data_IF_543638386123
#
_entry.id   IF_543638386123
#
_cell.length_a   1.000
_cell.length_b   1.000
_cell.length_c   1.000
_cell.angle_alpha   90.00
_cell.angle_beta   90.00
_cell.angle_gamma   90.00
#
_symmetry.space_group_name_H-M   'P 1'
#
loop_
_entity.id
_entity.type
_entity.pdbx_description
1 polymer ?
#
# COMPACT_ATOMS: atom_id res chain seq x y z
N UNK A 1 50.09 4.68 -1.23
CA UNK A 1 48.71 5.47 -0.55
C UNK A 1 47.71 5.44 -1.31
N UNK A 2 46.94 4.04 -0.95
CA UNK A 2 45.78 4.32 -1.44
C UNK A 2 44.56 4.85 -0.75
N UNK A 3 43.89 6.21 -1.79
CA UNK A 3 42.86 6.84 -1.24
C UNK A 3 41.86 6.28 -0.36
N UNK A 4 41.52 6.43 0.88
CA UNK A 4 40.12 5.48 1.14
C UNK A 4 39.28 6.30 0.74
N UNK A 5 38.43 5.81 -0.16
CA UNK A 5 36.83 7.18 -0.63
C UNK A 5 36.21 6.66 0.21
N UNK A 6 35.79 7.52 1.19
CA UNK A 6 34.80 7.13 2.34
C UNK A 6 32.98 7.19 1.22
N UNK A 7 32.52 5.48 1.55
CA UNK A 7 31.14 5.57 0.87
C UNK A 7 30.57 6.24 1.51
N UNK A 8 29.21 6.77 1.01
CA UNK A 8 28.02 7.80 1.41
C UNK A 8 27.21 7.40 2.27
N UNK A 9 26.79 7.12 3.60
CA UNK A 9 26.41 6.48 4.72
C UNK A 9 24.73 6.23 3.90
N UNK A 10 24.75 4.73 3.51
CA UNK A 10 23.54 4.08 2.96
C UNK A 10 22.46 4.32 3.76
N UNK A 11 22.31 4.33 5.35
CA UNK A 11 21.15 4.47 5.91
C UNK A 11 20.95 5.30 7.06
N UNK A 12 19.55 5.82 7.18
CA UNK A 12 19.47 7.21 7.97
C UNK A 12 18.70 6.91 8.99
N UNK A 13 19.03 6.92 10.67
CA UNK A 13 17.99 6.46 11.24
C UNK A 13 17.40 7.88 11.18
N UNK A 14 16.10 7.78 11.27
CA UNK A 14 14.90 8.60 11.51
C UNK A 14 14.14 8.28 12.78
N UNK A 15 13.95 9.25 13.43
CA UNK A 15 12.68 9.30 14.41
C UNK A 15 11.45 9.00 13.55
N UNK A 16 10.74 8.45 14.37
CA UNK A 16 9.53 7.98 13.17
C UNK A 16 8.80 8.99 12.84
N UNK A 17 8.78 10.11 13.81
CA UNK A 17 7.84 11.42 13.60
C UNK A 17 8.50 12.21 11.78
N UNK A 18 9.64 11.47 11.69
CA UNK A 18 10.75 12.50 10.46
C UNK A 18 10.28 11.10 9.50
N UNK A 19 9.59 10.09 9.39
CA UNK A 19 9.56 9.40 7.82
C UNK A 19 8.58 9.85 7.54
N UNK A 20 8.60 10.02 6.07
CA UNK A 20 7.62 10.81 4.95
C UNK A 20 6.16 10.38 5.27
N UNK A 21 5.41 10.80 5.57
CA UNK A 21 4.00 10.85 5.47
C UNK A 21 3.32 9.57 4.11
N UNK A 22 3.64 10.29 3.38
CA UNK A 22 3.33 9.02 2.42
C UNK A 22 3.49 7.61 2.33
N UNK A 23 4.15 7.55 3.73
CA UNK A 23 4.50 5.77 3.86
C UNK A 23 3.28 5.22 4.60
N UNK A 24 2.93 6.10 5.84
CA UNK A 24 1.22 6.05 6.62
C UNK A 24 1.77 4.69 7.23
N UNK A 25 3.27 4.35 7.79
CA UNK A 25 3.73 3.96 9.13
C UNK A 25 3.54 4.34 10.31
N UNK A 26 2.63 5.15 10.68
CA UNK A 26 3.25 6.20 11.99
C UNK A 26 2.08 5.27 12.90
N UNK A 27 1.11 4.80 12.52
CA UNK A 27 -0.11 4.51 13.38
C UNK A 27 -0.17 3.26 14.33
N UNK A 28 1.29 2.91 14.39
CA UNK A 28 1.06 1.70 15.28
C UNK A 28 2.85 2.07 16.14
N UNK A 29 2.42 2.20 17.47
CA UNK A 29 3.75 2.57 18.22
C UNK A 29 4.11 1.25 18.63
N UNK A 30 3.42 -0.18 18.43
CA UNK A 30 4.14 -1.75 18.82
C UNK A 30 5.04 -1.80 17.58
N UNK A 31 4.82 -1.54 16.26
CA UNK A 31 5.74 -1.60 15.17
C UNK A 31 7.41 -1.22 15.22
N UNK A 32 7.24 0.04 15.75
CA UNK A 32 8.45 0.87 15.22
C UNK A 32 9.34 0.37 15.91
N UNK A 33 9.50 0.34 17.43
CA UNK A 33 10.31 0.01 18.49
C UNK A 33 11.01 -1.04 18.39
N UNK A 34 10.53 -2.10 17.72
CA UNK A 34 10.74 -3.80 17.63
C UNK A 34 12.07 -3.56 16.03
N UNK A 35 10.99 -2.99 15.31
CA UNK A 35 11.41 -2.95 13.89
C UNK A 35 12.72 -2.32 13.47
N UNK A 36 13.12 -1.00 13.99
CA UNK A 36 14.35 -0.50 14.42
C UNK A 36 15.54 -1.29 15.04
N UNK A 37 15.31 -2.17 16.29
CA UNK A 37 15.86 -2.52 16.99
C UNK A 37 16.33 -3.74 15.99
N UNK A 38 15.36 -5.07 15.63
CA UNK A 38 15.52 -5.86 14.59
C UNK A 38 16.33 -5.10 13.16
N UNK A 39 16.34 -4.01 12.39
CA UNK A 39 17.29 -3.78 11.47
C UNK A 39 18.69 -3.54 11.91
N UNK A 40 18.62 -3.09 13.04
CA UNK A 40 19.89 -3.11 13.40
C UNK A 40 20.58 -4.33 13.88
N UNK A 41 19.68 -5.27 14.51
CA UNK A 41 20.80 -6.15 15.08
C UNK A 41 20.67 -7.26 14.03
N UNK A 42 19.98 -6.97 13.04
CA UNK A 42 20.05 -7.87 11.88
C UNK A 42 21.40 -7.17 11.02
N UNK A 43 21.42 -5.84 11.00
CA UNK A 43 22.62 -5.50 10.06
C UNK A 43 24.49 -5.35 10.99
N UNK A 44 24.19 -6.09 11.84
CA UNK A 44 25.08 -6.01 12.44
C UNK A 44 25.51 -7.54 13.07
N UNK A 45 24.66 -8.49 12.63
CA UNK A 45 24.89 -10.07 12.61
C UNK A 45 24.60 -10.92 11.23
N UNK A 46 24.57 -10.44 10.56
CA UNK A 46 24.38 -11.14 9.36
C UNK A 46 25.43 -10.83 8.06
N UNK A 47 26.08 -12.03 7.97
CA UNK A 47 27.19 -11.50 6.67
C UNK A 47 26.53 -11.32 5.91
N UNK A 48 26.78 -10.04 4.62
CA UNK A 48 26.17 -9.92 3.61
C UNK A 48 25.90 -10.96 2.89
N UNK A 49 24.56 -11.65 2.71
CA UNK A 49 24.83 -12.24 1.17
C UNK A 49 24.16 -11.90 0.14
N UNK A 50 24.32 -12.45 -1.05
CA UNK A 50 24.35 -12.19 -2.37
C UNK A 50 22.34 -12.09 -2.71
N UNK A 51 22.01 -12.92 -1.65
CA UNK A 51 20.51 -12.96 -1.52
C UNK A 51 19.54 -11.57 -2.61
N UNK A 52 18.66 -12.17 -2.62
CA UNK A 52 17.64 -11.23 -2.81
C UNK A 52 16.79 -10.70 -1.68
N UNK A 53 16.75 -9.42 -1.61
CA UNK A 53 16.14 -8.94 -0.19
C UNK A 53 14.96 -7.80 -0.63
N UNK A 54 14.12 -7.49 -0.16
CA UNK A 54 12.69 -6.85 -0.05
C UNK A 54 11.87 -6.01 1.29
N UNK A 55 11.03 -5.42 1.25
CA UNK A 55 10.87 -4.33 2.10
C UNK A 55 11.75 -3.13 2.61
N UNK A 56 12.51 -2.53 1.43
CA UNK A 56 12.75 -1.05 1.98
C UNK A 56 11.58 -0.17 1.15
N UNK A 57 11.61 1.29 0.63
CA UNK A 57 11.06 1.97 0.46
C UNK A 57 9.82 1.59 -0.88
N UNK A 58 8.31 1.37 -0.56
CA UNK A 58 7.84 1.38 -1.40
C UNK A 58 7.50 1.71 -2.89
N UNK A 59 8.50 3.22 -2.60
CA UNK A 59 8.79 3.74 -4.09
C UNK A 59 9.40 3.76 -4.90
N UNK A 60 10.46 2.45 -4.13
CA UNK A 60 11.77 2.55 -4.91
C UNK A 60 11.04 1.34 -6.09
N UNK A 61 11.36 1.36 -7.61
CA UNK A 61 10.72 0.34 -8.45
C UNK A 61 11.03 -1.19 -8.31
N UNK A 62 11.87 -1.77 -7.81
CA UNK A 62 12.24 -3.33 -7.60
C UNK A 62 10.89 -3.66 -6.10
N UNK A 63 10.55 -2.53 -5.44
CA UNK A 63 9.69 -2.84 -4.49
C UNK A 63 8.52 -3.31 -5.20
N UNK A 64 8.20 -2.28 -6.55
CA UNK A 64 6.81 -2.28 -7.47
C UNK A 64 6.02 -3.69 -7.63
N UNK A 65 5.11 -4.54 -7.05
CA UNK A 65 4.43 -5.48 -7.79
C UNK A 65 3.93 -5.30 -8.61
N UNK A 66 3.63 -5.91 -9.53
CA UNK A 66 3.01 -6.03 -10.82
C UNK A 66 1.63 -6.89 -10.43
N UNK A 67 0.27 -6.72 -11.27
CA UNK A 67 -0.97 -7.32 -11.00
C UNK A 67 -1.51 -7.51 -12.81
N UNK A 68 -1.55 -8.13 -13.03
CA UNK A 68 -2.37 -8.79 -14.30
C UNK A 68 -3.86 -9.24 -14.04
N UNK A 69 -4.93 -8.01 -14.34
CA UNK A 69 -6.42 -8.88 -14.20
C UNK A 69 -7.05 -8.76 -15.55
N UNK A 70 -7.66 -9.74 -15.53
CA UNK A 70 -8.38 -10.41 -17.04
C UNK A 70 -9.79 -10.46 -16.87
N UNK A 71 -10.83 -10.33 -17.31
CA UNK A 71 -12.13 -10.41 -16.96
C UNK A 71 -12.73 -9.69 -18.12
N UNK A 72 -14.75 -10.20 -18.46
CA UNK A 72 -15.22 -9.49 -19.03
C UNK A 72 -15.62 -8.02 -18.82
N UNK A 73 -15.70 -7.51 -17.37
CA UNK A 73 -16.07 -6.71 -16.72
C UNK A 73 -14.91 -5.45 -16.49
N UNK A 74 -13.36 -6.10 -16.90
CA UNK A 74 -11.95 -5.48 -17.24
C UNK A 74 -12.03 -4.74 -18.34
N UNK A 75 -11.79 -3.13 -18.25
CA UNK A 75 -11.31 -2.65 -19.57
C UNK A 75 -9.97 -3.52 -20.27
N UNK A 76 -9.84 -3.66 -21.27
CA UNK A 76 -8.44 -3.30 -22.07
C UNK A 76 -7.82 -2.66 -22.47
N UNK A 77 -6.53 -2.53 -21.63
CA UNK A 77 -5.35 -1.43 -21.34
C UNK A 77 -4.59 -1.43 -22.62
N UNK A 78 -4.04 -0.44 -23.40
CA UNK A 78 -2.99 -0.66 -24.44
C UNK A 78 -1.96 -0.65 -23.34
N UNK A 79 -1.73 0.19 -22.42
CA UNK A 79 -0.94 0.52 -21.55
C UNK A 79 -0.78 0.48 -20.31
N UNK A 80 0.60 0.07 -19.13
CA UNK A 80 0.84 -0.30 -18.19
C UNK A 80 -0.10 0.95 -17.24
N UNK A 81 -0.88 0.56 -16.31
CA UNK A 81 -1.66 1.36 -15.70
C UNK A 81 -1.09 1.40 -13.92
N UNK A 82 -1.16 2.96 -13.35
CA UNK A 82 -0.75 2.50 -12.06
C UNK A 82 -1.85 2.35 -10.87
N UNK A 83 -1.86 1.21 -10.20
CA UNK A 83 -2.90 0.97 -9.22
C UNK A 83 -1.89 1.37 -7.92
N UNK A 84 -2.71 1.25 -6.88
CA UNK A 84 -2.56 1.61 -5.43
C UNK A 84 -2.98 -0.01 -4.94
N UNK A 85 -2.03 -0.66 -4.28
CA UNK A 85 -2.36 -2.07 -3.76
C UNK A 85 -3.70 -1.88 -2.77
N UNK A 86 -3.64 -1.12 -1.27
CA UNK A 86 -4.46 -0.68 -0.93
C UNK A 86 -6.10 -0.62 -1.39
N UNK A 87 -6.25 -0.22 -3.10
CA UNK A 87 -7.48 -0.15 -3.53
C UNK A 87 -7.51 -1.29 -4.13
N UNK A 88 -7.15 -2.70 -4.29
CA UNK A 88 -7.52 -3.83 -4.82
C UNK A 88 -8.88 -4.21 -3.67
N UNK A 89 -9.07 -4.32 -2.27
CA UNK A 89 -10.32 -4.10 -1.90
C UNK A 89 -11.35 -3.57 -2.59
N UNK A 90 -11.36 -2.26 -2.71
CA UNK A 90 -12.43 -1.38 -2.96
C UNK A 90 -12.76 -1.71 -4.58
N UNK A 91 -11.89 -2.28 -5.55
CA UNK A 91 -12.20 -2.57 -6.81
C UNK A 91 -12.46 -3.90 -6.63
N UNK A 92 -12.25 -4.78 -5.92
CA UNK A 92 -13.28 -5.82 -6.13
C UNK A 92 -14.58 -6.07 -5.33
N UNK A 93 -14.89 -5.10 -5.06
CA UNK A 93 -15.80 -5.10 -4.05
C UNK A 93 -17.12 -4.31 -4.86
N UNK A 94 -16.76 -3.29 -5.85
CA UNK A 94 -17.17 -2.73 -7.00
C UNK A 94 -17.72 -3.96 -7.79
N UNK A 95 -16.71 -4.38 -8.41
CA UNK A 95 -17.17 -5.47 -9.48
C UNK A 95 -18.27 -6.78 -8.67
N UNK A 96 -18.27 -7.09 -7.78
CA UNK A 96 -18.65 -7.65 -6.82
C UNK A 96 -20.33 -6.76 -6.59
N UNK A 97 -20.65 -5.52 -6.74
CA UNK A 97 -21.91 -4.90 -6.22
C UNK A 97 -21.98 -4.72 -4.83
N UNK A 98 -20.87 -4.95 -3.97
CA UNK A 98 -20.96 -5.02 -2.57
C UNK A 98 -20.35 -3.11 -2.11
N UNK A 99 -21.55 -2.20 -1.52
CA UNK A 99 -21.71 -1.11 -1.46
C UNK A 99 -21.18 -0.86 0.06
N UNK A 100 -21.27 -1.71 1.11
CA UNK A 100 -21.20 -1.44 2.45
C UNK A 100 -19.62 -2.46 2.85
N UNK A 101 -18.60 -1.71 2.62
CA UNK A 101 -17.09 -1.92 3.33
C UNK A 101 -17.34 -1.84 4.22
N UNK A 102 -15.96 -2.66 5.06
CA UNK A 102 -15.78 -1.85 6.09
C UNK A 102 -14.97 -0.71 5.98
N UNK A 103 -14.44 -0.36 7.03
CA UNK A 103 -13.40 1.21 7.14
C UNK A 103 -12.38 0.94 6.64
N UNK A 104 -11.92 1.53 5.49
CA UNK A 104 -10.70 1.16 5.04
C UNK A 104 -10.27 2.64 4.31
N UNK A 105 -7.90 1.84 4.27
CA UNK A 105 -7.60 3.30 3.57
C UNK A 105 -7.77 3.56 1.79
N UNK A 106 -8.31 2.37 1.68
CA UNK A 106 -8.81 2.36 -0.29
C UNK A 106 -9.72 2.99 -1.02
N UNK A 107 -9.95 3.76 -1.57
CA UNK A 107 -10.68 4.95 -2.55
C UNK A 107 -11.00 4.31 -3.74
N UNK A 108 -12.13 4.41 -3.31
CA UNK A 108 -13.26 3.79 -4.41
C UNK A 108 -13.51 4.59 -5.76
N UNK A 109 -13.08 6.07 -5.68
CA UNK A 109 -12.46 6.73 -7.00
C UNK A 109 -11.78 6.58 -7.45
N UNK A 110 -10.57 5.69 -7.00
CA UNK A 110 -9.17 5.88 -7.93
C UNK A 110 -9.03 4.39 -8.55
N UNK A 111 -10.42 3.82 -8.53
CA UNK A 111 -10.53 2.46 -9.26
C UNK A 111 -11.30 2.85 -9.98
N UNK A 112 -12.43 3.42 -10.28
CA UNK A 112 -13.59 3.53 -11.37
C UNK A 112 -13.19 3.55 -12.82
N UNK A 113 -11.67 4.12 -13.18
CA UNK A 113 -11.41 3.84 -14.31
C UNK A 113 -11.26 2.47 -14.47
N UNK A 114 -10.86 1.25 -13.75
CA UNK A 114 -10.67 0.30 -13.86
C UNK A 114 -11.78 -0.17 -14.31
N UNK A 115 -13.00 -0.08 -13.79
CA UNK A 115 -14.09 -1.00 -14.31
C UNK A 115 -14.80 -0.40 -15.57
N UNK A 116 -15.38 -2.14 -16.39
CA UNK A 116 -15.94 -1.32 -17.51
C UNK A 116 -17.33 -0.83 -17.59
N UNK A 117 -17.87 -1.62 -16.44
CA UNK A 117 -19.56 -1.27 -16.10
C UNK A 117 -19.12 -0.07 -14.90
N UNK A 118 -19.05 0.74 -14.82
CA UNK A 118 -19.32 1.60 -13.74
C UNK A 118 -20.31 1.49 -12.67
N UNK A 119 -19.96 1.83 -11.63
CA UNK A 119 -21.45 1.60 -10.74
C UNK A 119 -22.12 2.84 -10.70
N UNK A 120 -23.20 3.05 -10.47
CA UNK A 120 -24.12 4.30 -10.09
C UNK A 120 -23.17 5.51 -8.95
N UNK A 121 -24.14 6.21 -9.20
CA UNK A 121 -23.44 8.00 -8.46
C UNK A 121 -24.07 7.03 -6.78
N UNK A 122 -25.01 6.51 -6.78
CA UNK A 122 -25.45 6.26 -5.14
C UNK A 122 -24.90 5.47 -4.54
N UNK A 123 -24.45 4.17 -5.36
CA UNK A 123 -23.32 3.30 -5.00
C UNK A 123 -21.80 4.01 -4.07
N UNK A 124 -21.59 4.77 -5.08
CA UNK A 124 -20.05 5.08 -5.10
C UNK A 124 -20.51 5.96 -3.53
N UNK A 125 -21.47 6.75 -3.43
CA UNK A 125 -21.58 7.65 -2.37
C UNK A 125 -21.88 7.19 -0.91
N UNK A 126 -22.68 5.75 -0.87
CA UNK A 126 -22.87 5.15 -0.19
C UNK A 126 -21.56 4.42 0.24
N UNK A 127 -20.73 3.82 -0.51
CA UNK A 127 -19.04 2.80 -0.34
C UNK A 127 -18.25 3.94 0.37
N UNK A 128 -18.46 5.45 0.20
CA UNK A 128 -17.51 6.38 0.91
C UNK A 128 -18.17 6.18 2.41
N UNK A 129 -19.16 6.85 2.60
CA UNK A 129 -19.86 6.83 3.60
C UNK A 129 -19.53 5.21 4.79
N UNK A 130 -19.13 4.24 3.98
CA UNK A 130 -18.99 2.80 4.53
C UNK A 130 -17.11 2.71 4.96
N UNK A 131 -16.61 3.16 3.93
CA UNK A 131 -15.27 3.14 3.80
C UNK A 131 -14.38 4.12 4.53
N UNK A 132 -15.01 5.50 4.97
CA UNK A 132 -14.41 6.23 5.69
C UNK A 132 -14.65 5.77 7.28
N UNK A 133 -15.78 5.17 7.84
CA UNK A 133 -16.62 4.88 8.85
C UNK A 133 -17.56 5.80 9.21
N UNK A 134 -17.75 6.85 8.29
CA UNK A 134 -19.22 7.56 8.71
C UNK A 134 -20.37 7.15 8.92
N UNK A 135 -20.46 5.94 8.29
CA UNK A 135 -21.57 5.11 8.51
C UNK A 135 -20.92 3.71 9.40
N UNK A 136 -21.73 3.56 10.49
CA UNK A 136 -21.18 2.08 11.00
C UNK A 136 -22.46 0.69 10.05
N UNK A 137 -21.61 -0.19 10.24
CA UNK A 137 -22.55 -1.50 10.00
C UNK A 137 -23.74 -1.49 11.24
N UNK A 138 -24.84 -1.67 11.15
CA UNK A 138 -25.66 -1.94 12.22
C UNK A 138 -25.87 -3.62 12.09
N UNK A 139 -24.80 -3.44 13.55
CA UNK A 139 -25.05 -4.80 14.50
C UNK A 139 -25.92 -5.57 14.06
N UNK A 140 -26.19 -6.98 13.36
CA UNK A 140 -27.36 -7.67 13.50
C UNK A 140 -27.18 -8.17 14.67
N UNK A 141 -27.87 -7.68 16.20
CA UNK A 141 -27.79 -8.36 16.99
C UNK A 141 -29.38 -8.24 17.67
#
# INVERSE_FOLDING_TARGET
MIKAQEAPLKARCMFTSLIPCDSHFLLSSTFVFLLLLLLLLFHALQPFTKDGAHGYDNMESDMHPFMLAMGPDIPHFTDRKHFYQVDLYPYICAMLGLDKPNRIDGQIDRVLPYLKNKPSREYVDQFRLYASGTLPHQDLY
#
